data_IF_195308339009
#
_entry.id   IF_195308339009
#
_cell.length_a   1.000
_cell.length_b   1.000
_cell.length_c   1.000
_cell.angle_alpha   90.00
_cell.angle_beta   90.00
_cell.angle_gamma   90.00
#
_symmetry.space_group_name_H-M   'P 1'
#
loop_
_entity.id
_entity.type
_entity.pdbx_description
1 polymer ?
#
# COMPACT_ATOMS: atom_id res chain seq x y z
N UNK A 1 23.11 -13.88 -19.66
CA UNK A 1 21.49 -14.10 -20.31
C UNK A 1 21.96 -13.13 -21.61
N UNK A 2 21.45 -14.03 -22.92
CA UNK A 2 21.99 -13.25 -24.29
C UNK A 2 20.97 -12.37 -24.35
N UNK A 3 21.66 -11.55 -25.69
CA UNK A 3 21.08 -10.61 -26.22
C UNK A 3 19.38 -11.21 -26.88
N UNK A 4 18.91 -12.03 -27.24
CA UNK A 4 18.01 -12.35 -27.85
C UNK A 4 16.55 -12.04 -26.60
N UNK A 5 16.90 -11.63 -25.10
CA UNK A 5 16.29 -11.64 -24.07
C UNK A 5 15.75 -9.79 -24.13
N UNK A 6 16.52 -9.55 -24.27
CA UNK A 6 16.15 -7.93 -24.48
C UNK A 6 15.52 -7.38 -25.82
N UNK A 7 15.79 -8.23 -26.77
CA UNK A 7 14.36 -7.51 -27.89
C UNK A 7 12.91 -8.18 -28.02
N UNK A 8 13.08 -9.18 -26.65
CA UNK A 8 11.69 -9.35 -26.45
C UNK A 8 11.16 -8.57 -25.37
N UNK A 9 11.55 -8.05 -24.65
CA UNK A 9 11.37 -6.95 -23.68
C UNK A 9 10.64 -6.04 -24.35
N UNK A 10 11.44 -4.97 -25.74
CA UNK A 10 11.22 -4.30 -26.35
C UNK A 10 10.06 -4.18 -26.98
N UNK A 11 9.56 -5.19 -27.40
CA UNK A 11 8.44 -5.72 -28.32
C UNK A 11 7.39 -5.84 -27.75
N UNK A 12 7.22 -6.63 -26.47
CA UNK A 12 6.11 -6.62 -25.73
C UNK A 12 5.31 -5.63 -25.37
N UNK A 13 5.99 -4.33 -25.14
CA UNK A 13 5.18 -3.02 -24.57
C UNK A 13 4.52 -2.36 -25.78
N UNK A 14 4.77 -2.95 -27.29
CA UNK A 14 3.94 -2.52 -27.95
C UNK A 14 2.46 -3.05 -28.62
N UNK A 15 1.22 -2.58 -28.20
CA UNK A 15 -0.10 -2.85 -27.76
C UNK A 15 -0.56 -3.64 -29.06
N UNK A 16 -0.35 -3.72 -29.96
CA UNK A 16 0.06 -4.34 -30.93
C UNK A 16 0.57 -5.57 -31.01
N UNK A 17 1.73 -5.78 -30.23
CA UNK A 17 2.47 -7.30 -30.54
C UNK A 17 1.75 -8.36 -30.39
N UNK A 18 2.24 -9.40 -31.54
CA UNK A 18 1.76 -10.63 -30.94
C UNK A 18 1.09 -11.31 -30.44
N UNK A 19 1.83 -11.25 -29.12
CA UNK A 19 1.72 -11.99 -27.89
C UNK A 19 0.69 -11.17 -27.42
N UNK A 20 -0.01 -9.91 -27.24
CA UNK A 20 -0.56 -9.56 -26.97
C UNK A 20 -2.47 -9.87 -27.68
N UNK A 21 -1.85 -9.91 -28.96
CA UNK A 21 -2.91 -10.40 -29.73
C UNK A 21 -3.37 -11.75 -29.73
N UNK A 22 -2.60 -12.38 -29.79
CA UNK A 22 -2.88 -14.19 -29.11
C UNK A 22 -3.67 -14.22 -28.05
N UNK A 23 -3.10 -13.39 -27.25
CA UNK A 23 -3.92 -13.47 -25.51
C UNK A 23 -5.38 -12.97 -26.12
N UNK A 24 -5.38 -11.76 -26.36
CA UNK A 24 -6.84 -11.55 -26.33
C UNK A 24 -7.21 -12.01 -27.65
N UNK A 25 -7.03 -13.07 -28.75
CA UNK A 25 -7.90 -13.71 -29.37
C UNK A 25 -8.23 -15.43 -28.24
N UNK A 26 -7.76 -15.39 -27.45
CA UNK A 26 -7.81 -16.88 -26.80
C UNK A 26 -8.66 -16.75 -25.62
N UNK A 27 -10.09 -17.29 -26.40
CA UNK A 27 -11.19 -17.40 -25.59
C UNK A 27 -10.70 -17.93 -23.94
N UNK A 28 -9.90 -18.53 -23.76
CA UNK A 28 -9.54 -19.22 -22.46
C UNK A 28 -8.82 -18.02 -21.65
N UNK A 29 -7.80 -17.22 -22.08
CA UNK A 29 -7.22 -16.36 -21.63
C UNK A 29 -7.71 -15.21 -21.13
N UNK A 30 -8.80 -14.56 -22.23
CA UNK A 30 -9.86 -13.40 -22.14
C UNK A 30 -10.73 -13.37 -21.19
N UNK A 31 -10.34 -14.54 -20.39
CA UNK A 31 -11.73 -15.04 -18.78
C UNK A 31 -10.55 -15.09 -17.94
N UNK A 32 -9.19 -14.92 -17.76
CA UNK A 32 -8.95 -14.85 -16.80
C UNK A 32 -8.07 -13.53 -16.33
N UNK A 33 -7.40 -13.46 -15.06
CA UNK A 33 -7.02 -12.40 -14.35
C UNK A 33 -5.60 -12.33 -14.81
N UNK A 34 -4.88 -11.60 -15.92
CA UNK A 34 -3.66 -11.01 -16.33
C UNK A 34 -3.34 -10.42 -15.27
N UNK A 35 -2.04 -10.67 -15.12
CA UNK A 35 -0.81 -9.55 -14.29
C UNK A 35 0.17 -9.64 -14.39
N UNK A 36 0.75 -8.26 -15.14
CA UNK A 36 2.04 -8.11 -14.86
C UNK A 36 2.97 -7.82 -14.18
N UNK A 37 4.22 -8.22 -13.85
CA UNK A 37 5.30 -7.91 -13.13
C UNK A 37 6.06 -6.22 -14.13
N UNK A 38 6.04 -5.09 -14.21
CA UNK A 38 6.09 -4.69 -15.43
C UNK A 38 7.53 -3.92 -15.57
N UNK A 39 8.21 -4.94 -14.71
CA UNK A 39 9.81 -4.41 -14.90
C UNK A 39 10.90 -5.80 -15.40
N UNK A 40 11.84 -5.28 -15.68
CA UNK A 40 13.04 -5.47 -15.87
C UNK A 40 14.40 -4.99 -15.65
N UNK A 41 15.45 -5.79 -15.56
CA UNK A 41 16.96 -5.16 -15.52
C UNK A 41 17.57 -4.46 -16.85
N UNK A 42 16.69 -4.81 -17.59
CA UNK A 42 16.97 -4.57 -19.49
C UNK A 42 17.53 -2.83 -19.64
N UNK A 43 17.75 -2.52 -20.84
CA UNK A 43 17.10 -1.08 -20.48
C UNK A 43 16.00 -0.78 -21.38
N UNK A 44 15.06 0.24 -21.29
CA UNK A 44 14.30 0.34 -21.28
C UNK A 44 13.26 -0.36 -20.38
N UNK A 45 13.39 -1.19 -19.67
CA UNK A 45 12.70 -2.58 -18.91
C UNK A 45 11.65 -2.46 -17.73
N UNK A 46 11.59 -0.98 -17.44
CA UNK A 46 10.58 -1.06 -16.61
C UNK A 46 9.48 0.28 -17.38
N UNK A 47 8.13 -0.43 -17.11
CA UNK A 47 7.02 -0.39 -18.25
C UNK A 47 6.01 -0.39 -17.46
N UNK A 48 5.52 0.03 -16.42
CA UNK A 48 4.86 0.50 -14.94
C UNK A 48 3.43 1.46 -16.10
N UNK A 49 2.29 1.04 -15.95
CA UNK A 49 1.67 1.91 -16.54
C UNK A 49 1.16 1.53 -18.48
N UNK A 50 2.03 0.81 -18.86
CA UNK A 50 2.32 0.55 -19.93
C UNK A 50 1.56 -0.56 -20.98
N UNK A 51 1.45 -1.95 -19.91
CA UNK A 51 0.83 -2.66 -20.39
C UNK A 51 -0.47 -2.63 -21.23
N UNK A 52 -1.12 -2.86 -21.82
CA UNK A 52 -2.26 -3.05 -22.78
C UNK A 52 -3.31 -3.95 -21.87
N UNK A 53 -4.51 -3.81 -21.96
CA UNK A 53 -6.07 -4.43 -21.34
C UNK A 53 -6.01 -5.62 -21.98
N UNK A 54 -6.11 -6.53 -21.35
CA UNK A 54 -6.87 -6.65 -19.83
C UNK A 54 -5.65 -6.64 -18.58
N UNK A 55 -4.58 -6.57 -18.59
CA UNK A 55 -3.50 -6.60 -17.86
C UNK A 55 -3.63 -5.66 -16.75
N UNK A 56 -3.34 -6.39 -15.47
CA UNK A 56 -3.08 -5.68 -14.24
C UNK A 56 -1.92 -5.43 -14.00
N UNK A 57 -1.19 -4.59 -13.41
CA UNK A 57 0.18 -4.36 -13.08
C UNK A 57 0.48 -4.18 -11.72
N UNK A 58 1.61 -4.68 -11.41
CA UNK A 58 2.07 -4.49 -9.86
C UNK A 58 2.64 -3.17 -10.06
N UNK A 59 2.61 -2.16 -9.03
CA UNK A 59 2.45 -0.91 -8.90
C UNK A 59 3.81 -0.64 -7.95
N UNK A 60 4.78 -0.47 -7.61
CA UNK A 60 5.61 -0.39 -7.47
C UNK A 60 6.20 1.32 -6.89
N UNK A 61 5.29 1.89 -7.48
CA UNK A 61 4.95 3.75 -6.99
C UNK A 61 3.98 4.02 -5.84
N UNK A 62 3.04 3.06 -5.76
CA UNK A 62 2.39 2.57 -4.84
C UNK A 62 2.87 2.44 -3.70
N UNK A 63 3.97 1.22 -3.65
CA UNK A 63 4.55 0.95 -2.35
C UNK A 63 5.48 2.05 -1.88
N UNK A 64 6.51 2.55 -3.11
CA UNK A 64 7.69 3.41 -2.30
C UNK A 64 6.87 4.66 -2.20
N UNK A 65 5.89 5.34 -2.65
CA UNK A 65 5.17 6.71 -2.09
C UNK A 65 4.56 5.97 -0.39
N UNK A 66 4.01 5.03 -0.31
CA UNK A 66 3.36 4.42 0.99
C UNK A 66 4.34 4.33 1.97
N UNK A 67 5.54 3.94 1.81
CA UNK A 67 6.69 3.77 2.80
C UNK A 67 7.10 4.80 3.02
N UNK A 68 7.52 6.06 2.22
CA UNK A 68 8.04 7.25 2.21
C UNK A 68 7.27 8.29 2.76
N UNK A 69 5.59 8.04 2.67
CA UNK A 69 4.91 8.88 3.37
C UNK A 69 5.02 8.25 4.83
N UNK A 70 4.80 7.42 5.54
CA UNK A 70 4.72 6.91 6.55
C UNK A 70 5.57 6.70 7.32
N UNK A 71 6.72 6.49 6.80
CA UNK A 71 8.12 5.98 7.71
C UNK A 71 9.06 7.41 7.15
N UNK A 72 9.49 8.22 6.35
CA UNK A 72 10.12 9.09 5.77
C UNK A 72 9.15 10.85 6.12
N UNK A 73 8.02 10.36 5.71
CA UNK A 73 7.44 12.01 5.45
C UNK A 73 7.66 13.07 4.68
N UNK A 74 8.59 12.35 3.40
CA UNK A 74 8.90 13.10 2.53
C UNK A 74 8.00 13.52 0.82
N UNK A 75 6.52 13.16 1.06
CA UNK A 75 5.75 12.69 0.20
C UNK A 75 5.07 14.10 0.72
N UNK A 76 4.49 14.45 -0.41
CA UNK A 76 3.44 15.81 -0.58
C UNK A 76 2.02 14.87 -0.44
N UNK A 77 0.82 15.11 0.18
CA UNK A 77 -0.27 14.70 0.44
C UNK A 77 -0.77 14.61 -1.36
N UNK A 78 -0.98 15.43 -2.24
CA UNK A 78 -0.80 15.42 -3.37
C UNK A 78 -0.59 13.74 -3.96
N UNK A 79 1.03 13.65 -4.06
CA UNK A 79 1.48 12.30 -4.58
C UNK A 79 0.37 11.28 -3.55
N UNK A 80 0.79 11.18 -2.08
CA UNK A 80 -0.04 9.66 -1.54
C UNK A 80 -0.96 9.95 -1.73
N UNK A 81 -2.22 10.68 -2.45
CA UNK A 81 -3.48 10.95 -2.60
C UNK A 81 -3.78 10.23 -3.41
N UNK A 82 -2.95 10.77 -5.11
CA UNK A 82 -2.94 10.25 -6.15
C UNK A 82 -2.61 8.79 -6.09
N UNK A 83 -2.02 8.09 -5.26
CA UNK A 83 -1.48 6.48 -5.12
C UNK A 83 -2.66 6.22 -4.64
N UNK A 84 -3.09 6.36 -3.75
CA UNK A 84 -4.52 6.08 -2.69
C UNK A 84 -5.40 5.90 -3.74
N UNK A 85 -5.70 7.03 -4.99
CA UNK A 85 -6.72 6.87 -5.84
C UNK A 85 -6.59 5.95 -6.87
N UNK A 86 -6.09 4.39 -6.83
CA UNK A 86 -5.44 4.08 -7.85
C UNK A 86 -4.71 4.13 -8.87
N UNK A 87 -3.82 5.62 -8.76
CA UNK A 87 -2.58 5.85 -9.77
C UNK A 87 -3.21 6.21 -11.02
N UNK A 88 -4.18 7.00 -11.29
CA UNK A 88 -4.92 7.71 -12.30
C UNK A 88 -3.85 8.27 -13.28
N UNK A 89 -2.55 8.85 -12.93
CA UNK A 89 -2.21 9.18 -13.90
C UNK A 89 -1.03 8.16 -14.54
N UNK A 90 -1.08 6.89 -14.00
CA UNK A 90 -0.59 5.58 -14.93
C UNK A 90 -1.07 4.76 -15.12
N UNK A 91 -2.89 4.87 -15.43
CA UNK A 91 -3.62 3.68 -15.67
C UNK A 91 -4.90 4.42 -15.82
N UNK A 92 -5.64 5.44 -15.87
CA UNK A 92 -6.53 5.98 -16.38
C UNK A 92 -6.56 6.46 -17.48
N UNK A 93 -6.21 5.31 -18.85
CA UNK A 93 -6.39 5.58 -19.92
C UNK A 93 -6.62 4.13 -20.60
N UNK A 94 -7.05 4.13 -22.10
CA UNK A 94 -7.22 3.13 -22.65
C UNK A 94 -8.28 1.76 -22.46
N UNK A 95 -9.44 2.57 -21.57
CA UNK A 95 -10.76 2.31 -20.98
C UNK A 95 -10.50 1.22 -19.93
N UNK A 96 -9.23 1.02 -19.23
CA UNK A 96 -8.63 0.70 -17.77
C UNK A 96 -9.47 1.14 -16.68
N UNK A 97 -10.00 0.21 -15.75
CA UNK A 97 -10.53 0.74 -14.89
C UNK A 97 -8.90 0.77 -13.33
N UNK A 98 -10.16 1.08 -12.38
CA UNK A 98 -9.14 1.44 -11.06
C UNK A 98 -8.48 0.23 -10.51
N UNK A 99 -8.83 -0.80 -10.87
CA UNK A 99 -8.08 -2.80 -10.92
C UNK A 99 -7.48 -2.91 -11.72
N UNK A 100 -7.12 -1.92 -12.23
CA UNK A 100 -5.30 -2.02 -12.85
C UNK A 100 -4.40 -2.36 -12.85
N UNK A 101 -4.38 -0.98 -11.37
CA UNK A 101 -3.37 -1.31 -10.44
C UNK A 101 -2.82 -2.42 -9.62
N UNK A 102 -1.87 -3.28 -9.32
CA UNK A 102 -1.99 -4.11 -8.05
C UNK A 102 -1.11 -3.29 -7.07
N UNK A 103 -1.51 -2.67 -5.75
CA UNK A 103 -1.01 -2.18 -5.00
C UNK A 103 -0.96 -3.28 -4.12
N UNK A 104 0.76 -2.50 -4.20
CA UNK A 104 1.78 -3.78 -2.57
C UNK A 104 2.38 -2.70 -1.93
N UNK A 105 2.31 -3.47 -0.43
CA UNK A 105 3.57 -2.58 -0.01
C UNK A 105 4.74 -3.39 0.03
N UNK A 106 4.81 -5.09 0.05
CA UNK A 106 6.00 -5.62 -0.08
C UNK A 106 5.55 -6.77 -1.38
N UNK A 107 7.09 -7.35 -1.24
CA UNK A 107 6.60 -8.60 -2.60
C UNK A 107 7.49 -9.57 -2.34
N UNK A 108 7.97 -10.79 -2.98
CA UNK A 108 8.71 -11.88 -2.60
C UNK A 108 10.07 -11.35 -2.94
N UNK A 109 10.53 -10.40 -3.72
CA UNK A 109 11.86 -9.64 -3.46
C UNK A 109 11.68 -8.33 -3.00
N UNK A 110 12.29 -8.10 -1.94
CA UNK A 110 12.54 -7.31 -1.04
C UNK A 110 12.41 -7.52 0.57
N UNK A 111 12.16 -6.54 1.08
CA UNK A 111 12.05 -6.73 2.87
C UNK A 111 10.31 -7.12 2.81
N UNK A 112 10.17 -7.82 4.22
CA UNK A 112 8.66 -8.18 4.80
C UNK A 112 8.42 -7.54 5.42
N UNK A 113 7.35 -6.71 5.40
CA UNK A 113 6.64 -5.91 6.25
C UNK A 113 7.02 -5.69 8.01
N UNK A 114 7.61 -6.58 8.11
CA UNK A 114 8.14 -6.53 9.36
C UNK A 114 9.46 -5.86 9.42
N UNK A 115 10.42 -6.18 8.46
CA UNK A 115 11.67 -5.58 8.00
C UNK A 115 11.56 -4.84 7.31
N UNK A 116 10.78 -3.96 6.64
CA UNK A 116 10.57 -2.67 6.58
C UNK A 116 10.70 -1.89 7.92
N UNK A 117 10.18 -2.27 8.89
CA UNK A 117 10.17 -1.50 9.80
C UNK A 117 11.03 -1.91 11.24
N UNK A 118 11.84 -2.51 10.56
CA UNK A 118 12.78 -3.10 12.10
C UNK A 118 14.60 -3.15 11.37
N UNK A 119 14.83 -2.54 9.77
CA UNK A 119 15.92 -2.70 9.04
C UNK A 119 16.12 -1.61 8.32
N UNK A 120 17.15 -0.76 8.67
CA UNK A 120 17.53 0.32 7.46
C UNK A 120 18.62 -0.20 6.44
N UNK A 121 19.34 -1.35 6.69
CA UNK A 121 20.33 -1.63 5.39
C UNK A 121 19.54 -3.18 5.58
N UNK A 122 20.19 -3.74 4.25
CA UNK A 122 19.74 -5.24 3.66
C UNK A 122 21.00 -6.01 4.71
N UNK A 123 20.38 -7.47 4.54
CA UNK A 123 21.75 -8.49 5.62
C UNK A 123 21.67 -9.93 4.64
N UNK A 124 22.49 -9.75 3.82
CA UNK A 124 21.88 -10.53 2.47
C UNK A 124 23.03 -11.48 2.67
N UNK A 125 24.21 -11.80 3.65
CA UNK A 125 25.30 -12.56 4.18
C UNK A 125 25.02 -13.97 3.42
N UNK A 126 24.11 -14.09 4.65
CA UNK A 126 23.18 -15.32 4.06
C UNK A 126 23.22 -15.87 2.22
N UNK A 127 23.27 -15.48 1.73
CA UNK A 127 22.94 -15.72 0.30
C UNK A 127 24.14 -16.17 -0.43
N UNK A 128 25.41 -15.74 0.29
CA UNK A 128 26.57 -16.06 -0.41
C UNK A 128 27.25 -15.40 -1.30
N UNK A 129 26.70 -13.80 -1.64
CA UNK A 129 26.99 -12.85 -2.74
C UNK A 129 27.88 -11.60 -2.06
N UNK A 130 27.97 -11.23 -0.86
CA UNK A 130 29.14 -10.25 0.19
C UNK A 130 27.87 -8.98 0.25
N UNK A 131 26.63 -9.38 0.41
CA UNK A 131 25.65 -8.69 0.77
C UNK A 131 25.45 -7.45 -0.57
N UNK A 132 25.85 -7.94 -2.02
CA UNK A 132 25.62 -7.31 -3.32
C UNK A 132 24.30 -7.28 -3.52
N UNK A 133 23.57 -8.30 -4.06
CA UNK A 133 22.21 -8.66 -4.02
C UNK A 133 20.90 -7.88 -3.36
N UNK A 134 20.22 -8.30 -4.12
CA UNK A 134 18.64 -7.45 -3.71
C UNK A 134 19.15 -5.87 -4.04
N UNK A 135 17.68 -4.95 -3.49
CA UNK A 135 17.67 -3.48 -3.79
C UNK A 135 18.65 -3.10 -2.69
N UNK A 136 19.31 -1.47 -2.89
CA UNK A 136 19.97 -0.95 -1.96
C UNK A 136 19.35 0.15 -1.41
N UNK A 137 18.02 0.58 -1.89
CA UNK A 137 16.86 1.26 -1.45
C UNK A 137 15.38 0.96 -0.96
N UNK A 138 15.40 0.71 -0.08
CA UNK A 138 13.79 -0.08 0.38
C UNK A 138 13.02 1.01 1.41
N UNK A 139 13.18 2.27 0.84
CA UNK A 139 12.37 2.91 1.86
C UNK A 139 11.82 2.72 3.14
N UNK A 140 13.12 2.16 3.83
CA UNK A 140 12.52 1.45 4.98
C UNK A 140 12.98 2.31 6.20
N UNK A 141 12.53 1.96 7.76
CA UNK A 141 12.57 2.50 8.97
C UNK A 141 13.02 2.03 9.88
N UNK A 142 14.07 1.50 10.63
CA UNK A 142 14.68 0.77 12.09
C UNK A 142 14.12 1.55 13.18
N UNK A 143 13.47 2.76 13.23
CA UNK A 143 12.14 3.44 14.57
C UNK A 143 13.50 3.59 15.58
N UNK A 144 14.92 4.00 15.19
CA UNK A 144 15.93 3.90 15.64
C UNK A 144 16.85 3.49 16.11
N UNK A 145 16.21 1.66 16.38
CA UNK A 145 17.42 0.93 16.48
C UNK A 145 17.05 -0.48 15.17
N UNK A 146 18.14 -0.57 14.86
CA UNK A 146 18.63 -1.75 13.96
C UNK A 146 18.25 -3.05 14.46
N UNK A 147 17.23 -4.18 13.61
CA UNK A 147 17.05 -5.25 13.90
C UNK A 147 16.18 -6.19 14.96
N UNK A 148 16.16 -7.21 15.51
CA UNK A 148 14.75 -7.21 15.89
C UNK A 148 14.76 -7.46 17.95
N UNK A 149 15.77 -6.84 18.43
CA UNK A 149 16.17 -6.97 19.55
C UNK A 149 16.27 -5.59 20.46
N UNK A 150 14.87 -4.95 19.81
CA UNK A 150 14.87 -3.89 20.61
C UNK A 150 13.86 -3.57 22.10
N UNK A 151 14.00 -2.31 22.37
CA UNK A 151 13.01 -1.99 23.29
C UNK A 151 11.41 -2.40 23.01
N UNK A 152 10.72 -2.77 24.00
CA UNK A 152 8.84 -1.95 24.01
C UNK A 152 8.45 -1.17 23.32
N UNK A 153 9.42 -0.27 23.78
CA UNK A 153 8.59 1.06 22.87
C UNK A 153 8.84 1.60 21.32
N UNK A 154 10.17 0.74 20.89
CA UNK A 154 10.49 0.51 19.41
C UNK A 154 9.69 -0.25 18.81
N UNK A 155 9.48 -1.53 19.44
CA UNK A 155 8.22 -2.40 18.99
C UNK A 155 6.74 -1.58 18.54
N UNK A 156 6.32 -1.18 19.55
CA UNK A 156 5.18 0.00 19.71
C UNK A 156 4.82 0.40 18.80
N UNK A 157 6.47 1.14 18.25
CA UNK A 157 6.25 2.10 17.10
C UNK A 157 6.28 1.34 15.44
N UNK A 158 6.97 0.34 15.60
CA UNK A 158 6.80 -0.73 14.50
C UNK A 158 5.31 -1.14 14.16
N UNK A 159 5.20 -1.41 15.55
CA UNK A 159 3.35 -1.96 15.47
C UNK A 159 2.58 -0.60 14.54
N UNK A 160 2.58 -0.13 15.28
CA UNK A 160 1.66 1.35 14.39
C UNK A 160 1.92 1.64 12.78
N UNK A 161 3.56 1.42 12.54
CA UNK A 161 3.27 1.90 11.24
C UNK A 161 3.44 0.41 9.88
N UNK A 162 3.35 -0.85 10.36
CA UNK A 162 3.04 -1.98 9.75
C UNK A 162 1.31 -1.88 10.05
N UNK A 163 0.86 -1.10 11.03
CA UNK A 163 -0.98 -1.18 11.10
C UNK A 163 -1.42 -0.27 9.97
N UNK A 164 -0.51 0.90 10.34
CA UNK A 164 -0.98 2.02 8.87
C UNK A 164 -0.57 1.59 7.84
N UNK A 165 0.42 1.09 7.09
CA UNK A 165 0.55 0.31 5.79
C UNK A 165 -0.17 -0.71 5.65
N UNK A 166 -1.07 -1.56 6.77
CA UNK A 166 -1.37 -2.54 6.12
C UNK A 166 -2.82 -1.30 5.61
N UNK A 167 -3.49 -0.67 6.70
CA UNK A 167 -4.63 -0.12 6.45
C UNK A 167 -4.81 1.04 4.98
N UNK A 168 -3.30 1.81 4.65
CA UNK A 168 -3.22 2.13 3.31
C UNK A 168 -3.14 0.96 2.59
N UNK A 169 -2.97 -0.09 2.18
CA UNK A 169 -2.86 -1.07 1.29
C UNK A 169 -4.21 -1.21 0.89
N UNK A 170 -5.13 -1.94 1.80
CA UNK A 170 -6.21 -2.17 1.93
C UNK A 170 -7.57 -1.77 1.72
N UNK A 171 -7.30 0.25 2.04
CA UNK A 171 -8.37 0.80 1.88
C UNK A 171 -7.89 1.73 0.81
N UNK A 172 -6.70 1.51 0.09
CA UNK A 172 -6.63 2.17 -1.37
C UNK A 172 -7.72 2.02 -2.38
N UNK A 173 -8.16 2.85 -3.32
CA UNK A 173 -8.43 2.02 -4.67
C UNK A 173 -7.48 1.26 -5.33
N UNK A 174 -8.08 0.52 -6.05
CA UNK A 174 -7.33 -0.74 -6.63
C UNK A 174 -7.36 -1.95 -6.29
N UNK A 175 -6.39 -2.92 -6.93
CA UNK A 175 -6.01 -4.14 -6.37
C UNK A 175 -5.39 -4.65 -5.53
N UNK A 176 -5.37 -4.65 -3.61
CA UNK A 176 -4.83 -5.08 -3.02
C UNK A 176 -3.74 -6.33 -3.53
N UNK A 177 -2.80 -6.29 -3.31
CA UNK A 177 -1.58 -7.69 -3.33
C UNK A 177 -0.91 -7.87 -1.59
N UNK A 178 -1.02 -8.62 -0.89
CA UNK A 178 0.09 -9.04 0.42
C UNK A 178 1.25 -10.35 0.63
N UNK A 179 2.02 -9.39 0.89
CA UNK A 179 2.51 -11.06 0.76
C UNK A 179 2.41 -11.73 2.02
N UNK A 180 2.44 -12.84 1.34
CA UNK A 180 2.01 -14.13 2.08
C UNK A 180 2.83 -13.70 3.85
N UNK A 181 3.00 -13.94 4.86
CA UNK A 181 2.92 -13.65 6.21
C UNK A 181 3.35 -12.46 6.89
N UNK A 182 3.10 -11.43 5.82
CA UNK A 182 2.73 -10.19 6.29
C UNK A 182 1.68 -10.22 7.56
N UNK A 183 0.92 -10.75 7.49
CA UNK A 183 -0.35 -10.75 8.49
C UNK A 183 -0.17 -11.14 9.68
N UNK A 184 1.31 -11.98 9.22
CA UNK A 184 1.76 -12.34 10.72
C UNK A 184 2.83 -11.85 11.64
N UNK A 185 3.59 -10.81 10.89
CA UNK A 185 4.73 -9.79 11.26
C UNK A 185 6.04 -11.08 11.35
N UNK A 186 5.69 -11.68 10.02
CA UNK A 186 7.40 -12.46 9.29
C UNK A 186 8.29 -11.74 8.79
N UNK A 187 9.51 -12.37 9.60
CA UNK A 187 10.85 -11.67 9.72
C UNK A 187 11.36 -12.59 8.23
N UNK A 188 12.25 -12.09 7.65
CA UNK A 188 13.61 -12.58 6.80
C UNK A 188 14.88 -12.21 7.74
N UNK A 189 14.85 -11.16 9.10
CA UNK A 189 15.90 -10.80 9.40
C UNK A 189 16.55 -9.73 8.58
N UNK A 190 16.01 -8.93 8.38
CA UNK A 190 16.78 -8.23 7.05
C UNK A 190 17.29 -8.66 6.12
N UNK A 191 17.09 -10.06 5.30
CA UNK A 191 17.33 -10.39 4.07
C UNK A 191 16.20 -9.97 2.81
N UNK A 192 16.58 -9.04 2.01
CA UNK A 192 15.66 -8.70 1.15
C UNK A 192 15.70 -9.34 -0.30
N UNK A 193 16.33 -10.56 -0.64
CA UNK A 193 17.08 -10.93 -1.18
C UNK A 193 16.57 -12.51 -1.54
N UNK A 194 15.51 -13.05 -0.62
CA UNK A 194 15.71 -14.22 0.24
C UNK A 194 15.19 -15.93 -0.90
N UNK A 195 15.55 -15.52 -2.41
CA UNK A 195 15.18 -16.49 -3.73
C UNK A 195 16.13 -17.56 -3.03
N UNK A 196 17.12 -18.05 -2.77
CA UNK A 196 17.85 -19.27 -2.51
C UNK A 196 18.10 -19.59 -1.26
N UNK A 197 17.18 -18.84 -0.18
CA UNK A 197 16.61 -19.15 1.53
C UNK A 197 16.05 -20.29 1.39
N UNK A 198 16.05 -21.75 1.04
CA UNK A 198 15.10 -22.90 1.91
C UNK A 198 15.29 -23.63 3.12
N UNK A 199 14.70 -22.92 3.75
CA UNK A 199 14.90 -22.47 5.37
C UNK A 199 14.53 -21.91 6.25
N UNK A 200 14.59 -21.64 8.08
CA UNK A 200 13.62 -21.09 8.46
C UNK A 200 13.74 -19.47 8.53
N UNK A 201 14.58 -19.26 7.72
CA UNK A 201 14.25 -17.58 6.80
C UNK A 201 13.58 -17.33 6.47
N UNK A 202 13.19 -18.17 5.51
CA UNK A 202 12.02 -18.04 4.21
C UNK A 202 10.37 -18.59 4.42
N UNK A 203 10.80 -19.95 5.83
CA UNK A 203 9.75 -20.74 5.70
C UNK A 203 8.68 -19.67 6.81
N UNK A 204 7.60 -19.74 6.46
CA UNK A 204 6.66 -18.76 7.32
C UNK A 204 5.87 -19.81 8.96
N UNK A 205 5.84 -19.54 9.82
CA UNK A 205 5.25 -19.61 10.91
C UNK A 205 4.03 -19.50 10.88
N UNK A 206 2.80 -20.66 10.34
CA UNK A 206 1.63 -20.20 10.78
C UNK A 206 1.07 -20.38 12.24
N UNK A 207 1.75 -20.42 13.32
CA UNK A 207 1.14 -20.27 14.43
C UNK A 207 1.61 -18.89 14.68
N UNK A 208 2.07 -17.96 14.29
CA UNK A 208 2.52 -16.73 14.92
C UNK A 208 1.54 -15.86 14.58
N UNK A 209 1.26 -15.10 15.62
CA UNK A 209 0.38 -13.55 15.40
C UNK A 209 0.92 -12.86 15.82
N UNK A 210 1.79 -11.81 15.43
CA UNK A 210 2.20 -10.23 16.36
C UNK A 210 0.86 -9.34 16.53
N UNK A 211 0.96 -10.01 17.68
CA UNK A 211 0.00 -9.01 18.58
C UNK A 211 -1.66 -8.75 17.81
N UNK A 212 -1.90 -9.67 17.19
CA UNK A 212 -3.75 -9.66 16.72
C UNK A 212 -4.09 -9.65 15.03
N UNK A 213 -2.23 -9.21 14.64
CA UNK A 213 -1.81 -9.10 13.00
C UNK A 213 -3.13 -9.47 12.33
N UNK A 214 -2.74 -10.72 12.76
CA UNK A 214 -4.20 -11.43 11.99
C UNK A 214 -5.14 -11.11 11.70
N UNK A 215 -6.25 -11.12 12.78
CA UNK A 215 -7.10 -10.13 13.11
C UNK A 215 -7.59 -8.91 12.54
N UNK A 216 -6.67 -8.04 12.79
CA UNK A 216 -6.49 -6.63 12.32
C UNK A 216 -6.64 -6.78 10.67
N UNK A 217 -5.74 -7.40 10.38
CA UNK A 217 -5.60 -7.63 8.80
C UNK A 217 -7.29 -8.09 7.87
N UNK A 218 -8.03 -9.15 8.82
CA UNK A 218 -9.09 -9.89 8.24
C UNK A 218 -9.95 -9.23 8.52
N UNK A 219 -10.17 -7.95 9.81
CA UNK A 219 -11.04 -7.24 9.69
C UNK A 219 -10.95 -5.99 8.89
N UNK A 220 -9.53 -5.59 8.20
CA UNK A 220 -9.46 -4.78 7.22
C UNK A 220 -10.19 -5.05 5.68
N UNK A 221 -9.74 -6.35 5.61
CA UNK A 221 -10.77 -7.07 4.34
C UNK A 221 -12.30 -7.25 4.35
N UNK A 222 -13.02 -7.39 6.25
CA UNK A 222 -13.80 -6.82 5.46
C UNK A 222 -14.43 -5.51 5.69
N UNK A 223 -13.61 -4.69 6.17
CA UNK A 223 -14.02 -3.45 6.36
C UNK A 223 -13.95 -2.50 4.44
N UNK A 224 -12.91 -3.19 3.72
CA UNK A 224 -13.23 -2.79 2.52
C UNK A 224 -13.93 -3.35 1.79
N UNK A 225 -14.77 -4.38 2.08
CA UNK A 225 -15.58 -4.97 1.17
C UNK A 225 -17.28 -4.53 1.90
N UNK A 226 -17.21 -4.05 2.80
CA UNK A 226 -18.38 -2.86 3.61
C UNK A 226 -18.80 -1.23 2.48
N UNK A 227 -17.64 -1.36 2.43
CA UNK A 227 -17.11 0.09 1.42
C UNK A 227 -16.85 0.31 0.58
N UNK A 228 -18.14 0.77 -0.66
CA UNK A 228 -18.37 0.07 -1.77
C UNK A 228 -17.86 0.92 -2.97
N UNK A 229 -17.31 2.18 -2.70
CA UNK A 229 -16.23 3.26 -2.99
C UNK A 229 -14.79 2.89 -3.31
N UNK A 230 -14.08 1.90 -2.45
CA UNK A 230 -13.13 0.62 -2.78
C UNK A 230 -13.08 -0.45 -3.09
N UNK A 231 -14.57 -0.29 -4.16
CA UNK A 231 -14.26 -1.90 -4.55
C UNK A 231 -15.36 -1.56 -5.60
N UNK A 232 -15.44 -0.65 -6.24
CA UNK A 232 -16.11 0.00 -7.46
C UNK A 232 -15.33 0.06 -8.58
N UNK A 233 -15.62 -0.53 -9.56
CA UNK A 233 -14.57 -0.75 -10.81
C UNK A 233 -15.23 1.02 -11.89
N UNK A 234 -14.67 1.60 -10.89
CA UNK A 234 -14.63 3.21 -11.34
C UNK A 234 -14.01 4.16 -11.08
N UNK A 235 -13.15 5.22 -11.63
CA UNK A 235 -12.24 6.14 -11.04
C UNK A 235 -12.88 6.96 -10.34
N UNK A 236 -12.33 7.18 -9.14
CA UNK A 236 -13.16 8.95 -8.22
C UNK A 236 -12.67 9.79 -8.78
N UNK A 237 -13.86 10.39 -8.73
CA UNK A 237 -13.56 11.88 -9.34
C UNK A 237 -13.94 12.67 -8.49
N UNK A 238 -13.07 14.59 -8.46
CA UNK A 238 -13.44 15.33 -8.26
C UNK A 238 -14.70 15.56 -8.55
N UNK A 239 -16.13 16.41 -7.36
CA UNK A 239 -16.88 16.76 -7.41
C UNK A 239 -18.23 15.85 -8.00
N UNK A 240 -18.27 14.78 -8.04
CA UNK A 240 -19.23 13.48 -8.32
C UNK A 240 -19.54 12.70 -7.08
N UNK A 241 -19.58 13.65 -5.68
CA UNK A 241 -19.80 12.95 -4.41
C UNK A 241 -18.92 11.54 -4.01
N UNK A 242 -18.43 10.96 -4.82
CA UNK A 242 -18.04 10.10 -4.60
C UNK A 242 -16.69 10.01 -3.22
N UNK A 243 -15.80 11.00 -3.04
CA UNK A 243 -14.87 10.99 -2.80
C UNK A 243 -14.50 12.96 -2.65
N UNK A 244 -13.77 12.98 -1.31
CA UNK A 244 -13.77 14.26 -0.52
C UNK A 244 -12.51 14.41 -0.07
N UNK A 245 -11.53 14.75 -0.22
CA UNK A 245 -10.22 15.16 0.37
C UNK A 245 -9.99 16.27 1.30
N UNK A 246 -10.17 15.96 2.74
CA UNK A 246 -10.40 16.78 3.98
C UNK A 246 -9.10 17.28 4.34
N UNK A 247 -8.31 18.72 5.12
CA UNK A 247 -7.51 18.82 5.94
C UNK A 247 -8.27 18.31 7.10
N UNK A 248 -6.71 18.08 7.97
CA UNK A 248 -7.19 18.39 9.59
C UNK A 248 -8.16 18.93 10.17
N UNK A 249 -8.61 20.27 9.56
CA UNK A 249 -9.65 21.26 10.01
C UNK A 249 -10.83 20.50 9.36
N UNK A 250 -11.17 19.50 8.69
CA UNK A 250 -12.29 18.83 8.58
C UNK A 250 -12.95 19.64 7.04
N UNK A 251 -12.13 20.60 6.59
CA UNK A 251 -12.20 20.94 5.04
C UNK A 251 -12.04 20.65 4.16
N UNK A 252 -12.03 20.85 2.93
CA UNK A 252 -11.32 20.69 1.21
C UNK A 252 -10.10 20.97 1.18
N UNK A 253 -9.26 20.50 1.00
CA UNK A 253 -7.90 20.93 1.08
C UNK A 253 -7.71 21.77 -0.13
N UNK A 254 -7.00 23.26 0.40
CA UNK A 254 -6.65 23.72 -0.43
C UNK A 254 -5.24 23.69 -1.54
N UNK A 255 -5.39 24.71 -2.48
CA UNK A 255 -4.22 24.20 -3.55
C UNK A 255 -2.99 24.54 -2.59
N UNK A 256 -2.44 25.24 -1.76
CA UNK A 256 -0.76 24.98 -1.21
C UNK A 256 -1.08 23.44 0.20
N UNK A 257 -1.73 23.34 0.27
CA UNK A 257 -1.65 21.61 1.26
C UNK A 257 -1.62 20.65 0.38
N UNK A 258 -1.99 20.42 -1.15
CA UNK A 258 -1.60 19.79 -2.19
C UNK A 258 0.15 19.54 -2.26
N UNK A 259 0.53 20.27 -2.35
CA UNK A 259 1.74 20.21 -2.28
C UNK A 259 2.81 20.12 -0.93
N UNK A 260 2.07 20.63 0.19
CA UNK A 260 2.38 20.18 1.51
C UNK A 260 2.58 18.74 1.98
N UNK A 261 4.02 18.35 2.62
CA UNK A 261 3.98 17.02 3.75
C UNK A 261 3.14 17.44 5.05
N UNK A 262 1.82 17.91 4.90
CA UNK A 262 1.24 17.53 6.17
C UNK A 262 0.80 17.14 7.67
N UNK A 263 0.79 15.73 6.38
CA UNK A 263 0.80 14.04 6.79
C UNK A 263 -0.22 14.03 7.61
N UNK A 264 -1.14 14.94 7.70
CA UNK A 264 -2.98 14.72 8.08
C UNK A 264 -3.88 14.76 7.22
N UNK A 265 -4.63 13.87 6.77
CA UNK A 265 -5.84 13.78 6.12
C UNK A 265 -7.12 13.34 6.46
N UNK A 266 -7.75 13.54 5.43
CA UNK A 266 -9.31 12.81 5.73
C UNK A 266 -9.57 12.59 4.34
N UNK A 267 -10.62 11.64 4.20
CA UNK A 267 -11.09 10.94 2.90
C UNK A 267 -12.25 10.52 3.37
N UNK A 268 -13.22 11.14 2.76
CA UNK A 268 -14.71 10.85 2.74
C UNK A 268 -15.04 10.41 1.86
N UNK A 269 -15.91 8.96 1.81
CA UNK A 269 -15.77 8.43 0.77
C UNK A 269 -17.22 8.00 0.65
N UNK A 270 -18.17 8.56 -0.27
CA UNK A 270 -19.99 8.82 -0.60
C UNK A 270 -20.41 9.63 0.32
N UNK A 271 -20.11 10.62 1.27
CA UNK A 271 -20.81 11.08 2.23
C UNK A 271 -20.53 10.67 3.49
N UNK A 272 -20.16 9.28 3.41
CA UNK A 272 -20.52 7.89 4.54
C UNK A 272 -19.36 7.36 5.11
N UNK A 273 -18.65 7.50 4.63
CA UNK A 273 -17.41 6.90 5.32
C UNK A 273 -16.06 7.78 5.57
N UNK A 274 -15.94 8.01 6.57
CA UNK A 274 -13.82 8.42 6.51
C UNK A 274 -12.87 7.97 6.91
N UNK A 275 -12.28 7.93 6.10
CA UNK A 275 -10.41 7.50 6.41
C UNK A 275 -10.22 8.59 7.47
N UNK A 276 -9.36 8.22 8.07
CA UNK A 276 -9.15 9.72 8.97
C UNK A 276 -7.34 9.04 9.48
N UNK A 277 -6.16 10.01 8.61
CA UNK A 277 -4.66 9.51 8.77
C UNK A 277 -4.13 10.70 9.75
N UNK A 278 -3.07 10.32 10.58
CA UNK A 278 -2.32 10.87 11.54
C UNK A 278 -0.90 10.14 10.57
N UNK A 279 -0.36 10.61 9.78
CA UNK A 279 1.35 10.01 9.76
C UNK A 279 2.51 10.61 10.38
N UNK A 280 1.89 11.48 11.20
CA UNK A 280 3.16 12.28 12.00
C UNK A 280 3.37 11.23 13.53
N UNK A 281 4.60 11.62 14.30
CA UNK A 281 5.02 11.28 14.50
C UNK A 281 4.61 11.50 16.06
N UNK A 282 3.48 12.67 16.57
CA UNK A 282 2.87 13.17 17.60
C UNK A 282 0.90 12.89 17.21
N UNK A 283 0.64 12.97 18.46
CA UNK A 283 -0.80 12.79 18.93
C UNK A 283 -0.79 14.05 18.32
N UNK A 284 -2.08 13.91 17.58
CA UNK A 284 -2.85 15.56 16.83
C UNK A 284 -4.49 15.23 16.81
N UNK A 285 -4.98 16.52 17.20
CA UNK A 285 -6.65 16.48 17.14
C UNK A 285 -6.61 16.44 15.74
N UNK A 286 -7.35 16.13 15.38
CA UNK A 286 -8.42 16.17 13.77
C UNK A 286 -9.71 16.36 13.77
N UNK A 287 -10.13 17.54 13.60
CA UNK A 287 -11.84 17.93 13.40
C UNK A 287 -12.35 16.94 12.29
N UNK A 288 -13.53 16.32 12.69
CA UNK A 288 -14.22 15.86 11.86
C UNK A 288 -15.45 16.17 10.96
N UNK A 289 -15.97 15.98 10.13
CA UNK A 289 -16.12 16.99 9.02
C UNK A 289 -17.88 16.61 9.70
N UNK A 290 -18.92 18.05 9.96
CA UNK A 290 -20.23 18.04 10.33
C UNK A 290 -21.05 16.32 10.32
N UNK A 291 -21.35 16.53 11.42
CA UNK A 291 -22.28 14.88 11.59
C UNK A 291 -21.47 14.26 12.90
N UNK A 292 -22.23 12.98 13.14
CA UNK A 292 -22.08 12.05 14.19
C UNK A 292 -21.40 10.90 13.59
N UNK A 293 -20.16 11.09 13.78
CA UNK A 293 -19.20 9.42 13.58
C UNK A 293 -18.82 8.61 14.37
N UNK A 294 -19.04 7.20 13.82
CA UNK A 294 -18.59 6.05 14.80
C UNK A 294 -17.58 5.44 14.06
N UNK A 295 -16.36 5.47 14.86
CA UNK A 295 -15.30 4.38 14.29
C UNK A 295 -15.54 2.94 14.13
N UNK A 296 -14.99 2.84 13.10
CA UNK A 296 -14.90 1.13 12.93
C UNK A 296 -14.34 0.39 13.69
N UNK A 297 -14.76 -1.39 13.87
CA UNK A 297 -13.89 -2.29 13.90
C UNK A 297 -12.68 -2.52 12.48
N UNK A 298 -11.33 -2.47 12.59
CA UNK A 298 -10.49 -2.46 14.22
C UNK A 298 -10.04 -1.23 14.44
N UNK A 299 -10.42 -0.27 14.27
CA UNK A 299 -10.02 1.00 14.82
C UNK A 299 -10.81 1.28 16.53
N UNK A 300 -12.02 0.34 16.72
CA UNK A 300 -12.66 0.83 17.86
C UNK A 300 -13.17 -0.62 18.13
N UNK A 301 -13.01 -0.68 19.69
CA UNK A 301 -14.05 -1.55 20.35
C UNK A 301 -15.31 -1.82 20.37
N UNK A 302 -16.15 -3.13 21.03
CA UNK A 302 -17.43 -2.88 21.16
C UNK A 302 -18.14 -1.25 21.68
N UNK A 303 -17.86 -1.28 22.76
CA UNK A 303 -18.32 0.03 23.46
C UNK A 303 -17.36 1.82 22.79
N UNK A 304 -17.91 1.57 21.39
CA UNK A 304 -17.03 3.09 21.13
C UNK A 304 -18.13 3.91 21.05
N UNK A 305 -17.74 4.78 21.50
CA UNK A 305 -18.54 6.43 21.80
C UNK A 305 -18.71 7.15 20.57
N UNK A 306 -19.90 7.67 20.11
CA UNK A 306 -20.26 8.23 19.04
C UNK A 306 -19.20 9.72 19.55
N UNK A 307 -18.32 9.77 18.40
CA UNK A 307 -17.34 11.17 18.33
C UNK A 307 -18.27 12.21 17.45
N UNK A 308 -18.36 13.54 17.62
CA UNK A 308 -19.16 14.44 17.59
C UNK A 308 -18.33 15.62 16.67
N UNK A 309 -16.91 15.53 17.07
CA UNK A 309 -16.20 16.72 16.88
C UNK A 309 -14.75 16.63 16.05
N UNK A 310 -14.20 15.95 17.04
CA UNK A 310 -12.70 15.72 16.78
C UNK A 310 -12.36 14.18 16.91
N UNK A 311 -11.18 13.82 16.89
CA UNK A 311 -10.63 12.48 17.08
C UNK A 311 -9.23 13.21 17.46
N UNK A 312 -8.50 12.57 18.52
CA UNK A 312 -7.30 12.68 18.96
C UNK A 312 -6.80 11.07 18.36
N UNK A 313 -5.82 11.67 17.01
CA UNK A 313 -5.14 11.06 16.04
C UNK A 313 -3.90 10.36 17.27
N UNK A 314 -3.81 9.01 17.68
CA UNK A 314 -2.14 8.79 17.46
C UNK A 314 -1.03 9.34 16.49
N UNK A 315 -0.05 9.39 17.04
CA UNK A 315 1.05 9.14 16.38
C UNK A 315 0.78 7.60 15.19
N UNK A 316 1.69 7.92 14.31
CA UNK A 316 1.18 6.87 13.20
C UNK A 316 0.18 5.72 12.78
N UNK A 317 -0.94 6.87 13.49
CA UNK A 317 -2.41 6.62 13.18
C UNK A 317 -3.71 6.83 12.58
N UNK A 318 -4.42 5.27 11.97
CA UNK A 318 -5.62 5.36 10.99
C UNK A 318 -6.69 5.26 11.90
N UNK A 319 -8.00 5.72 11.48
CA UNK A 319 -9.37 5.69 12.10
C UNK A 319 -9.90 5.68 10.72
N UNK A 320 -11.01 4.69 10.69
CA UNK A 320 -12.54 4.34 10.02
C UNK A 320 -13.55 4.96 10.57
N UNK A 321 -13.75 5.68 10.49
CA UNK A 321 -15.83 6.48 10.86
C UNK A 321 -16.72 5.84 10.01
N UNK A 322 -17.86 5.90 10.25
CA UNK A 322 -19.31 5.72 9.72
C UNK A 322 -20.12 6.81 10.36
N UNK A 323 -20.38 7.40 9.06
CA UNK A 323 -21.68 8.85 9.40
C UNK A 323 -22.88 7.80 10.15
N UNK A 324 -23.19 8.05 11.13
CA UNK A 324 -24.43 7.59 11.49
C UNK A 324 -25.73 8.47 10.95
N UNK A 325 -26.89 7.95 10.54
CA UNK A 325 -27.83 8.54 9.76
C UNK A 325 -29.21 9.34 10.65
#
# INVERSE_FOLDING_TARGET
MTSRQCWAAHRITQRDAPFFEAIRACPLLSQVKLIAEPWDIGPDGYQVGRFPPPFAEWNDQFRDTARRYWLHGDISNGEFVRRFAASSDLYQHDDRSPHATVNLITAHDGFTLWDVVSFERKHNEANGEDNRDGHGDNYSHNHGKEGLNVSFDVIERRRRSVRALLTTLLLSQGTPMLLAGDERGHTQRGNNNAYCQDNALSWLDWQADEKGLVGFTAALIELRQRIPALTADRWWQDGDGNVQWLNAGGQPLQHDEWAQGMHRLQILLSGRWLITINATDTVNDIVLPDGEWRALPPFAGDDNPILLTVWHGPAHGVCVFQKQS
#
